data_IF_244719993828
#
_entry.id   IF_244719993828
#
_cell.length_a   1.000
_cell.length_b   1.000
_cell.length_c   1.000
_cell.angle_alpha   90.00
_cell.angle_beta   90.00
_cell.angle_gamma   90.00
#
_symmetry.space_group_name_H-M   'P 1'
#
loop_
_entity.id
_entity.type
_entity.pdbx_description
1 polymer ?
#
# COMPACT_ATOMS: atom_id res chain seq x y z
N UNK A 1 -19.71 50.03 44.75
CA UNK A 1 -19.04 49.20 45.28
C UNK A 1 -18.85 48.31 43.78
N UNK A 2 -17.43 48.53 42.90
CA UNK A 2 -17.46 48.01 41.54
C UNK A 2 -16.99 46.26 41.71
N UNK A 3 -17.86 45.86 40.52
CA UNK A 3 -17.91 44.57 40.12
C UNK A 3 -17.23 44.61 39.27
N UNK A 4 -15.66 43.37 39.93
CA UNK A 4 -14.21 43.22 39.51
C UNK A 4 -14.33 42.42 38.12
N UNK A 5 -13.82 42.89 36.49
CA UNK A 5 -14.02 42.69 35.96
C UNK A 5 -12.51 41.05 35.86
N UNK A 6 -12.87 39.93 35.70
CA UNK A 6 -11.66 39.45 35.01
C UNK A 6 -12.00 37.92 35.84
N UNK A 7 -12.45 37.15 34.69
CA UNK A 7 -11.99 35.53 34.16
C UNK A 7 -12.74 35.51 32.20
N UNK A 8 -11.56 35.37 32.06
CA UNK A 8 -11.36 35.27 30.54
C UNK A 8 -11.42 34.01 29.98
N UNK A 9 -12.58 33.26 29.63
CA UNK A 9 -13.08 31.98 28.68
C UNK A 9 -11.99 30.90 28.51
N UNK A 10 -11.02 31.84 28.28
CA UNK A 10 -9.69 31.13 27.39
C UNK A 10 -9.09 29.74 28.53
N UNK A 11 -9.04 30.06 29.85
CA UNK A 11 -8.52 29.08 30.53
C UNK A 11 -9.85 27.66 30.90
N UNK A 12 -10.70 27.78 30.88
CA UNK A 12 -11.63 26.73 31.18
C UNK A 12 -12.00 25.93 29.78
N UNK A 13 -11.73 26.32 28.59
CA UNK A 13 -11.35 25.95 27.11
C UNK A 13 -10.05 25.24 27.11
N UNK A 14 -9.43 25.07 27.59
CA UNK A 14 -8.18 24.65 28.17
C UNK A 14 -7.94 23.22 28.76
N UNK A 15 -8.56 23.70 29.77
CA UNK A 15 -8.49 22.47 30.91
C UNK A 15 -9.64 21.53 29.87
N UNK A 16 -10.91 21.60 29.29
CA UNK A 16 -11.74 20.96 29.03
C UNK A 16 -11.16 20.00 27.77
N UNK A 17 -9.93 20.70 27.02
CA UNK A 17 -8.99 19.80 26.05
C UNK A 17 -8.33 18.86 26.84
N UNK A 18 -7.28 19.11 27.66
CA UNK A 18 -6.64 18.25 28.49
C UNK A 18 -7.27 17.20 29.40
N UNK A 19 -8.59 17.48 29.67
CA UNK A 19 -9.15 16.28 30.55
C UNK A 19 -10.04 15.52 29.05
N UNK A 20 -10.37 16.15 28.25
CA UNK A 20 -10.65 15.12 27.21
C UNK A 20 -9.84 13.96 26.21
N UNK A 21 -8.77 14.96 25.98
CA UNK A 21 -6.72 14.01 26.06
C UNK A 21 -6.28 12.86 26.59
N UNK A 22 -6.59 13.31 28.40
CA UNK A 22 -6.27 12.25 29.43
C UNK A 22 -7.18 11.11 29.61
N UNK A 23 -8.86 11.28 29.52
CA UNK A 23 -9.52 10.77 29.09
C UNK A 23 -9.53 9.41 28.68
N UNK A 24 -9.67 9.84 27.03
CA UNK A 24 -8.76 9.38 26.21
C UNK A 24 -7.88 8.38 26.25
N UNK A 25 -6.77 8.63 26.65
CA UNK A 25 -5.13 7.92 27.02
C UNK A 25 -5.83 7.18 28.10
N UNK A 26 -6.33 7.63 29.02
CA UNK A 26 -7.07 6.33 30.14
C UNK A 26 -8.01 5.31 29.57
N UNK A 27 -8.65 5.23 28.70
CA UNK A 27 -9.47 4.35 27.64
C UNK A 27 -8.44 3.48 26.81
N UNK A 28 -7.17 4.08 26.88
CA UNK A 28 -6.20 3.58 25.67
C UNK A 28 -5.89 2.23 26.51
N UNK A 29 -5.48 2.30 27.86
CA UNK A 29 -4.02 1.29 28.52
C UNK A 29 -5.30 0.44 29.14
N UNK A 30 -6.54 0.22 29.06
CA UNK A 30 -7.51 -1.23 29.18
C UNK A 30 -7.81 -1.60 27.68
N UNK A 31 -7.25 -1.45 26.73
CA UNK A 31 -8.01 -2.38 25.59
C UNK A 31 -6.98 -2.93 24.77
N UNK A 32 -5.77 -3.10 25.31
CA UNK A 32 -4.86 -3.24 23.96
C UNK A 32 -4.72 -5.01 24.04
N UNK A 33 -5.58 -5.44 24.32
CA UNK A 33 -5.34 -7.19 24.63
C UNK A 33 -6.53 -8.04 23.81
N UNK A 34 -7.28 -7.05 23.04
CA UNK A 34 -8.62 -7.75 22.23
C UNK A 34 -8.63 -7.15 20.95
N UNK A 35 -8.74 -7.95 19.90
CA UNK A 35 -8.80 -7.81 18.54
C UNK A 35 -9.77 -8.06 17.68
N UNK A 36 -10.75 -8.11 18.80
CA UNK A 36 -12.23 -8.42 18.00
C UNK A 36 -13.48 -7.01 18.54
N UNK A 37 -14.57 -6.73 17.92
CA UNK A 37 -15.11 -6.30 18.27
C UNK A 37 -16.18 -6.10 19.54
N UNK A 38 -16.95 -5.62 20.04
CA UNK A 38 -18.30 -6.24 20.61
C UNK A 38 -18.58 -6.85 20.17
N UNK A 39 -18.89 -7.17 18.81
CA UNK A 39 -19.71 -8.78 18.77
C UNK A 39 -19.13 -9.56 18.21
N UNK A 40 -17.91 -9.53 18.24
CA UNK A 40 -16.97 -10.80 18.09
C UNK A 40 -16.04 -11.47 16.68
N UNK A 41 -16.59 -10.32 16.43
CA UNK A 41 -15.91 -10.41 14.60
C UNK A 41 -14.63 -9.53 14.40
N UNK A 42 -13.83 -10.03 13.72
CA UNK A 42 -12.15 -9.93 12.87
C UNK A 42 -12.32 -8.37 12.81
N UNK A 43 -11.60 -7.46 13.56
CA UNK A 43 -11.75 -6.07 13.17
C UNK A 43 -10.82 -6.07 11.89
N UNK A 44 -11.50 -5.20 11.16
CA UNK A 44 -10.96 -4.76 9.34
C UNK A 44 -10.10 -3.58 9.32
N UNK A 45 -8.70 -4.35 8.93
CA UNK A 45 -7.39 -3.62 8.90
C UNK A 45 -7.65 -2.33 7.76
N UNK A 46 -7.41 -1.25 8.33
CA UNK A 46 -7.50 0.05 6.79
C UNK A 46 -6.69 1.37 7.46
N UNK A 47 -6.36 2.06 6.06
CA UNK A 47 -5.18 2.79 6.62
C UNK A 47 -6.24 4.50 6.34
N UNK A 48 -5.34 5.02 7.34
CA UNK A 48 -6.12 6.56 7.39
C UNK A 48 -5.23 8.02 6.51
N UNK A 49 -5.65 8.45 5.74
CA UNK A 49 -4.93 9.11 5.16
C UNK A 49 -5.72 10.59 5.81
N UNK A 50 -4.64 11.37 6.13
CA UNK A 50 -5.13 12.78 7.00
C UNK A 50 -4.22 14.17 5.89
N UNK A 51 -4.61 14.94 5.18
CA UNK A 51 -3.46 15.54 4.06
C UNK A 51 -4.09 16.80 3.67
N UNK A 52 -3.38 17.88 3.72
CA UNK A 52 -3.46 19.10 2.90
C UNK A 52 -4.16 18.63 1.76
N UNK A 53 -5.33 19.54 1.38
CA UNK A 53 -6.00 19.70 -0.40
C UNK A 53 -5.30 20.86 -0.99
N UNK A 54 -5.92 20.95 -2.09
CA UNK A 54 -5.66 21.94 -3.28
C UNK A 54 -6.51 23.55 -2.68
N UNK A 55 -7.29 23.52 -2.16
CA UNK A 55 -8.44 24.02 -1.98
C UNK A 55 -9.20 24.62 -2.59
N UNK A 56 -9.95 23.65 -3.79
CA UNK A 56 -10.79 24.07 -4.50
C UNK A 56 -12.39 24.42 -4.53
N UNK A 57 -12.64 25.35 -4.01
CA UNK A 57 -14.53 25.47 -3.65
C UNK A 57 -15.36 24.80 -4.34
N UNK A 58 -14.93 25.23 -5.88
CA UNK A 58 -16.08 24.89 -6.91
C UNK A 58 -15.78 23.33 -7.17
N UNK A 59 -14.48 22.53 -6.77
CA UNK A 59 -14.78 21.10 -6.69
C UNK A 59 -15.63 20.45 -5.75
N UNK A 60 -14.74 21.04 -4.33
CA UNK A 60 -15.81 20.08 -3.55
C UNK A 60 -17.01 20.69 -3.83
N UNK A 61 -17.60 21.79 -3.65
CA UNK A 61 -19.22 21.76 -3.98
C UNK A 61 -19.71 21.47 -5.35
N UNK A 62 -19.04 20.84 -6.42
CA UNK A 62 -19.51 20.17 -7.29
C UNK A 62 -20.26 21.52 -7.89
N UNK A 63 -19.64 22.33 -8.31
CA UNK A 63 -19.82 23.55 -9.29
C UNK A 63 -19.05 23.13 -10.43
N UNK A 64 -17.87 22.49 -10.38
CA UNK A 64 -17.46 21.83 -11.30
C UNK A 64 -17.09 20.21 -11.58
N UNK A 65 -17.65 19.38 -12.30
CA UNK A 65 -17.27 17.88 -12.15
C UNK A 65 -16.20 17.21 -13.10
N UNK A 66 -15.37 16.70 -12.20
CA UNK A 66 -14.50 15.99 -12.60
C UNK A 66 -14.83 14.76 -13.15
N UNK A 67 -13.42 14.35 -14.09
CA UNK A 67 -13.98 12.88 -14.76
C UNK A 67 -13.67 11.65 -13.78
N UNK A 68 -13.54 11.91 -12.73
CA UNK A 68 -13.42 10.93 -11.83
C UNK A 68 -14.80 10.71 -10.99
N UNK A 69 -15.42 11.88 -11.11
CA UNK A 69 -16.86 11.59 -10.68
C UNK A 69 -18.22 11.31 -10.82
N UNK A 70 -18.66 10.91 -10.20
CA UNK A 70 -20.11 9.89 -11.11
C UNK A 70 -21.25 10.61 -10.45
N UNK A 71 -22.09 11.51 -11.41
CA UNK A 71 -22.93 12.38 -11.33
C UNK A 71 -24.31 11.70 -11.07
N UNK A 72 -24.76 10.28 -10.98
CA UNK A 72 -25.55 10.04 -10.26
C UNK A 72 -25.38 9.68 -9.03
N UNK A 73 -24.23 9.63 -8.42
CA UNK A 73 -24.07 9.52 -7.15
C UNK A 73 -24.36 10.69 -6.32
N UNK A 74 -23.72 12.20 -7.06
CA UNK A 74 -23.77 13.25 -6.23
C UNK A 74 -24.82 13.69 -5.45
N UNK A 75 -25.91 13.20 -5.74
CA UNK A 75 -26.86 13.62 -4.61
C UNK A 75 -26.82 12.78 -3.38
N UNK A 76 -25.98 11.82 -3.28
CA UNK A 76 -25.35 11.01 -1.61
C UNK A 76 -24.38 11.83 -1.01
N UNK A 77 -23.60 12.91 -1.93
CA UNK A 77 -22.71 13.64 -0.78
C UNK A 77 -23.66 14.55 0.19
N UNK A 78 -22.85 14.79 1.60
CA UNK A 78 -23.35 15.61 2.29
C UNK A 78 -22.62 16.21 3.00
N UNK A 79 -23.20 17.59 2.84
CA UNK A 79 -23.00 18.78 3.08
C UNK A 79 -22.94 19.32 3.94
N UNK A 80 -22.56 19.45 5.09
CA UNK A 80 -22.19 19.66 6.42
C UNK A 80 -22.15 21.61 6.89
N UNK A 81 -21.83 21.76 6.28
CA UNK A 81 -21.48 23.39 6.00
C UNK A 81 -20.69 23.74 4.99
N UNK A 82 -21.84 24.80 4.11
CA UNK A 82 -21.55 25.80 2.67
C UNK A 82 -21.88 27.03 3.15
N UNK A 83 -21.12 27.97 3.34
CA UNK A 83 -21.09 29.10 3.48
C UNK A 83 -20.26 30.12 2.62
N UNK A 84 -20.65 31.08 1.67
CA UNK A 84 -19.28 31.86 1.02
C UNK A 84 -18.02 32.36 1.75
N UNK A 85 -16.82 32.16 1.04
CA UNK A 85 -15.83 32.67 1.85
C UNK A 85 -15.54 34.08 2.15
N UNK A 86 -16.10 34.82 1.52
CA UNK A 86 -16.50 36.43 1.64
C UNK A 86 -16.97 36.62 2.69
N UNK A 87 -18.29 36.31 2.84
CA UNK A 87 -19.28 36.10 4.00
C UNK A 87 -18.62 35.50 5.69
N UNK A 88 -17.85 34.65 5.30
CA UNK A 88 -17.26 34.11 6.55
C UNK A 88 -16.09 35.26 6.73
N UNK A 89 -15.68 36.05 5.71
CA UNK A 89 -14.36 36.95 6.50
C UNK A 89 -15.02 38.26 7.12
N UNK A 90 -16.02 38.24 6.73
CA UNK A 90 -16.61 39.60 7.04
C UNK A 90 -17.69 39.29 8.20
N UNK A 91 -17.80 37.92 9.01
CA UNK A 91 -18.81 37.44 9.97
C UNK A 91 -17.23 37.53 11.00
N UNK A 92 -16.15 36.74 10.81
CA UNK A 92 -14.66 36.59 11.24
C UNK A 92 -14.07 38.14 11.93
N UNK A 93 -14.04 39.12 11.01
CA UNK A 93 -13.58 39.95 10.73
C UNK A 93 -13.64 41.45 10.83
N UNK A 94 -14.89 41.47 10.57
CA UNK A 94 -15.61 42.96 10.00
C UNK A 94 -15.23 43.94 11.68
N UNK A 95 -16.17 43.18 12.51
CA UNK A 95 -15.71 43.96 14.24
C UNK A 95 -14.23 43.90 14.68
N UNK A 96 -13.71 43.50 14.45
CA UNK A 96 -11.89 43.12 14.46
C UNK A 96 -11.51 44.69 13.59
N UNK A 97 -11.64 45.13 12.27
CA UNK A 97 -11.56 45.24 11.53
C UNK A 97 -11.86 47.08 11.92
N UNK A 98 -13.15 47.39 12.54
CA UNK A 98 -13.62 48.90 12.74
C UNK A 98 -12.91 48.82 14.28
N UNK A 99 -12.63 48.04 14.99
CA UNK A 99 -11.70 48.51 15.82
C UNK A 99 -10.42 48.82 16.23
N UNK A 100 -9.78 48.49 15.02
CA UNK A 100 -8.67 48.66 14.66
C UNK A 100 -8.53 49.98 14.00
N UNK A 101 -9.49 50.36 12.86
CA UNK A 101 -9.48 51.83 12.06
C UNK A 101 -10.03 52.79 13.15
N UNK A 102 -10.76 52.54 14.16
CA UNK A 102 -11.14 53.16 15.16
C UNK A 102 -9.83 54.21 15.73
N UNK A 103 -9.12 52.89 15.89
CA UNK A 103 -7.50 53.43 16.63
C UNK A 103 -6.98 54.16 16.05
N UNK A 104 -6.78 54.36 14.77
CA UNK A 104 -5.50 54.83 13.57
C UNK A 104 -5.94 56.34 13.96
N UNK A 105 -4.63 57.12 13.48
CA UNK A 105 -4.87 58.45 13.71
C UNK A 105 -4.91 58.76 12.04
N UNK A 106 -3.92 57.78 11.17
CA UNK A 106 -3.59 57.88 10.08
C UNK A 106 -4.27 57.12 8.74
N UNK A 107 -4.78 57.61 7.79
CA UNK A 107 -5.96 57.39 6.96
C UNK A 107 -5.20 55.75 6.22
N UNK A 108 -3.71 56.01 5.91
CA UNK A 108 -2.80 55.25 5.15
C UNK A 108 -2.65 53.87 6.29
N UNK A 109 -2.78 53.77 7.21
CA UNK A 109 -3.04 52.99 8.24
C UNK A 109 -4.46 52.06 8.55
N UNK A 110 -5.08 52.80 7.77
CA UNK A 110 -6.97 51.93 7.85
C UNK A 110 -6.59 50.76 6.89
N UNK A 111 -7.64 50.17 7.29
CA UNK A 111 -8.19 48.86 6.40
C UNK A 111 -9.26 49.69 5.58
N UNK A 112 -8.99 49.35 4.08
CA UNK A 112 -10.27 50.14 3.45
C UNK A 112 -10.96 48.72 2.60
N UNK A 113 -11.78 48.63 2.62
CA UNK A 113 -12.67 47.66 2.28
C UNK A 113 -12.68 46.23 3.21
N UNK A 114 -12.66 45.04 2.47
CA UNK A 114 -13.03 44.16 3.26
C UNK A 114 -11.49 43.67 4.23
N UNK A 115 -11.90 42.74 4.61
CA UNK A 115 -10.69 42.56 5.38
C UNK A 115 -10.01 41.38 4.51
N UNK A 116 -10.77 40.88 3.52
CA UNK A 116 -10.09 39.71 2.55
C UNK A 116 -9.50 40.93 1.53
N UNK A 117 -10.21 41.12 0.85
CA UNK A 117 -9.45 42.36 -0.01
C UNK A 117 -7.65 42.99 0.47
N UNK A 118 -8.42 43.76 1.27
CA UNK A 118 -6.53 43.96 2.16
C UNK A 118 -5.95 43.10 2.72
N UNK A 119 -6.17 41.76 2.68
CA UNK A 119 -4.87 41.08 2.79
C UNK A 119 -4.33 40.05 1.60
N UNK A 120 -5.18 40.04 0.31
CA UNK A 120 -4.82 38.81 -0.56
C UNK A 120 -5.45 40.26 -1.82
N UNK A 121 -5.34 41.51 -1.92
CA UNK A 121 -5.04 42.30 -2.82
C UNK A 121 -6.40 42.13 -3.92
N UNK A 122 -7.20 40.87 -4.02
CA UNK A 122 -8.47 40.53 -5.01
C UNK A 122 -9.25 40.47 -3.90
N UNK A 123 -10.82 40.00 -4.74
CA UNK A 123 -12.58 39.93 -4.33
C UNK A 123 -12.29 38.43 -3.83
N UNK A 124 -12.62 38.30 -3.11
CA UNK A 124 -13.24 36.54 -2.66
C UNK A 124 -13.30 36.25 -3.64
N UNK A 125 -12.76 34.53 -3.85
CA UNK A 125 -12.77 33.70 -4.60
C UNK A 125 -12.55 32.05 -4.39
N UNK A 126 -12.63 31.19 -5.06
CA UNK A 126 -13.10 29.80 -4.87
C UNK A 126 -11.79 28.98 -4.49
N UNK A 127 -10.47 29.69 -4.57
CA UNK A 127 -9.34 29.14 -4.30
C UNK A 127 -8.66 29.48 -3.65
N UNK A 128 -7.57 29.12 -2.92
CA UNK A 128 -6.61 29.65 -2.31
C UNK A 128 -6.15 30.81 -2.62
N UNK A 129 -6.15 31.47 -2.19
CA UNK A 129 -4.86 33.07 -2.39
C UNK A 129 -4.06 32.98 -1.34
N UNK A 130 -2.65 33.82 -1.72
CA UNK A 130 -1.54 33.44 -0.54
C UNK A 130 -0.98 34.98 -0.81
N UNK A 131 -1.59 35.94 0.53
CA UNK A 131 -0.72 37.18 0.80
C UNK A 131 0.45 37.02 0.69
N UNK A 132 1.13 38.60 1.07
CA UNK A 132 2.33 39.02 0.33
C UNK A 132 3.20 38.11 1.82
N UNK A 133 2.72 38.06 3.02
CA UNK A 133 3.44 37.71 4.04
C UNK A 133 2.86 36.14 4.66
N UNK A 134 2.85 35.43 3.71
CA UNK A 134 2.40 34.00 3.05
C UNK A 134 1.18 33.37 4.05
N UNK A 135 0.28 33.86 4.50
CA UNK A 135 -0.84 33.89 5.00
C UNK A 135 -1.73 33.50 3.76
N UNK A 136 -2.38 32.31 3.75
CA UNK A 136 -3.65 31.86 3.13
C UNK A 136 -4.63 32.00 3.58
N UNK A 137 -5.57 31.91 2.54
CA UNK A 137 -7.11 32.61 2.43
C UNK A 137 -8.08 31.89 3.31
N UNK A 138 -7.69 30.26 2.67
CA UNK A 138 -7.92 29.38 4.05
C UNK A 138 -7.05 27.93 3.62
N UNK A 139 -6.93 27.07 4.43
CA UNK A 139 -7.26 26.06 4.48
C UNK A 139 -8.05 24.77 4.38
N UNK A 140 -7.66 23.52 3.22
CA UNK A 140 -8.51 22.66 3.18
C UNK A 140 -7.42 21.38 3.89
N UNK A 141 -8.24 20.64 4.44
CA UNK A 141 -7.82 19.42 5.07
C UNK A 141 -8.44 17.69 4.30
N UNK A 142 -7.89 17.26 3.52
CA UNK A 142 -9.10 16.05 2.93
C UNK A 142 -8.61 14.79 4.10
N UNK A 143 -9.68 14.11 4.56
CA UNK A 143 -9.63 12.47 5.36
C UNK A 143 -10.29 11.60 4.21
N UNK A 144 -9.89 10.41 4.63
CA UNK A 144 -10.00 9.56 3.87
C UNK A 144 -9.74 7.81 4.74
N UNK A 145 -10.58 7.07 4.63
CA UNK A 145 -10.51 6.03 5.21
C UNK A 145 -10.45 4.88 4.36
N UNK A 146 -9.18 4.06 4.06
CA UNK A 146 -9.06 2.82 3.36
C UNK A 146 -8.62 3.15 1.82
N UNK A 147 -8.62 2.58 1.05
CA UNK A 147 -8.28 2.41 -0.46
C UNK A 147 -9.64 1.89 -1.23
N UNK A 148 -9.69 2.37 -2.67
CA UNK A 148 -10.54 1.86 -3.39
C UNK A 148 -10.63 0.41 -3.40
N UNK A 149 -10.10 -0.27 -3.15
CA UNK A 149 -10.13 -1.79 -3.13
C UNK A 149 -10.71 -2.85 -1.76
N UNK A 150 -10.90 -1.83 -1.03
CA UNK A 150 -11.12 -2.09 0.37
C UNK A 150 -12.29 -0.85 0.91
N UNK A 151 -12.64 0.16 0.60
CA UNK A 151 -14.05 1.14 1.03
C UNK A 151 -13.75 2.03 -0.05
N UNK A 152 -14.00 1.26 -1.18
CA UNK A 152 -14.20 1.67 -2.34
C UNK A 152 -15.82 1.85 -2.58
N UNK A 153 -16.49 1.91 -3.53
CA UNK A 153 -17.82 2.30 -4.12
C UNK A 153 -18.00 0.74 -4.53
N UNK A 154 -19.29 0.29 -3.92
CA UNK A 154 -19.76 -1.01 -4.31
C UNK A 154 -18.77 -2.16 -3.12
N UNK A 155 -18.04 -2.28 -2.60
CA UNK A 155 -17.30 -2.70 -1.45
C UNK A 155 -18.38 -2.82 -0.20
N UNK A 156 -18.29 -3.72 1.01
CA UNK A 156 -19.35 -3.92 1.83
C UNK A 156 -18.63 -2.00 3.30
N UNK A 157 -18.03 -2.01 2.98
CA UNK A 157 -16.87 -0.99 4.09
C UNK A 157 -17.66 0.37 3.27
N UNK A 158 -18.12 0.45 2.48
CA UNK A 158 -18.25 1.85 2.11
C UNK A 158 -18.75 2.52 2.57
N UNK A 159 -20.27 2.07 3.53
CA UNK A 159 -21.46 2.97 4.13
C UNK A 159 -20.67 3.12 5.41
N UNK A 160 -19.95 2.13 6.20
CA UNK A 160 -19.40 2.23 6.89
C UNK A 160 -18.01 3.20 7.32
N UNK A 161 -17.32 3.27 6.18
CA UNK A 161 -16.09 4.26 6.16
C UNK A 161 -17.05 6.02 6.12
N UNK A 162 -18.12 5.79 5.30
CA UNK A 162 -18.87 7.09 5.44
C UNK A 162 -19.27 7.40 6.91
N UNK A 163 -19.98 6.41 7.36
CA UNK A 163 -20.07 6.92 8.65
C UNK A 163 -19.18 7.09 9.89
N UNK A 164 -18.35 6.67 9.37
CA UNK A 164 -16.94 7.29 10.34
C UNK A 164 -16.34 9.01 10.61
N UNK A 165 -16.49 9.13 8.75
CA UNK A 165 -15.99 10.70 8.21
C UNK A 165 -17.14 11.62 9.20
N UNK A 166 -18.18 10.78 8.80
CA UNK A 166 -19.44 11.89 8.94
C UNK A 166 -19.38 11.85 10.76
N UNK A 167 -19.22 11.20 11.73
CA UNK A 167 -18.81 11.24 12.88
C UNK A 167 -17.76 11.96 13.40
N UNK A 168 -16.63 11.92 12.52
CA UNK A 168 -15.61 13.02 13.12
C UNK A 168 -16.21 14.36 12.37
N UNK A 169 -16.80 14.83 11.43
CA UNK A 169 -16.80 16.05 11.11
C UNK A 169 -18.14 16.87 12.08
N UNK A 170 -18.69 16.25 12.55
CA UNK A 170 -20.06 16.39 13.67
C UNK A 170 -19.10 16.93 14.61
N UNK A 171 -17.84 16.31 15.03
CA UNK A 171 -16.98 16.83 16.91
C UNK A 171 -15.94 18.11 16.12
N UNK A 172 -15.71 18.11 14.72
CA UNK A 172 -14.60 18.68 13.79
C UNK A 172 -14.82 20.49 15.36
N UNK A 173 -15.55 21.39 14.73
CA UNK A 173 -15.61 22.28 15.09
C UNK A 173 -15.47 22.72 16.81
N UNK A 174 -16.04 21.70 17.32
CA UNK A 174 -16.01 21.66 19.06
C UNK A 174 -14.22 21.70 19.40
N UNK A 175 -13.57 20.58 18.20
CA UNK A 175 -12.30 20.42 19.07
C UNK A 175 -11.05 21.17 18.73
N UNK A 176 -11.65 22.08 17.26
CA UNK A 176 -10.81 23.37 16.77
C UNK A 176 -11.24 24.45 16.83
N UNK A 177 -11.39 25.26 18.09
CA UNK A 177 -12.46 26.78 18.10
C UNK A 177 -11.22 27.81 17.45
N UNK A 178 -10.45 27.22 17.02
CA UNK A 178 -9.76 28.55 16.54
C UNK A 178 -9.70 28.19 14.51
N UNK A 179 -10.12 27.12 14.22
CA UNK A 179 -10.15 26.79 12.67
C UNK A 179 -12.13 27.13 12.16
N UNK A 180 -11.99 28.25 12.13
CA UNK A 180 -13.66 28.61 11.44
C UNK A 180 -14.08 27.73 10.17
N UNK A 181 -14.58 26.73 10.74
CA UNK A 181 -15.23 25.62 9.23
C UNK A 181 -16.26 26.68 8.77
N UNK A 182 -16.23 26.53 7.07
CA UNK A 182 -16.82 27.76 6.00
C UNK A 182 -17.51 26.71 5.54
N UNK A 183 -16.69 25.79 5.06
CA UNK A 183 -17.01 25.12 4.10
C UNK A 183 -16.98 23.18 4.08
N UNK A 184 -17.92 22.43 4.10
CA UNK A 184 -17.23 21.06 4.71
C UNK A 184 -18.19 20.17 4.00
N UNK A 185 -17.72 18.91 3.25
CA UNK A 185 -18.31 18.41 2.37
C UNK A 185 -18.10 16.65 2.21
N UNK A 186 -18.96 15.82 2.91
CA UNK A 186 -18.39 14.49 2.37
C UNK A 186 -18.38 13.71 0.95
N UNK A 187 -17.77 13.31 -0.22
CA UNK A 187 -17.74 12.77 -1.14
C UNK A 187 -18.40 11.53 -1.28
N UNK A 188 -19.37 11.26 -1.44
CA UNK A 188 -19.86 9.86 -2.09
C UNK A 188 -19.46 9.57 -3.31
N UNK A 189 -19.13 10.06 -4.27
CA UNK A 189 -19.22 10.28 -5.26
C UNK A 189 -18.16 10.01 -6.56
N UNK A 190 -17.05 9.60 -5.24
CA UNK A 190 -15.91 9.35 -6.31
C UNK A 190 -15.47 7.73 -5.63
N UNK A 191 -14.57 7.27 -6.32
CA UNK A 191 -13.65 6.23 -5.85
C UNK A 191 -14.03 6.12 -4.80
N UNK A 192 -13.62 5.98 -4.05
CA UNK A 192 -13.76 6.57 -2.47
C UNK A 192 -14.67 7.51 -1.47
N UNK A 193 -14.87 7.12 -0.40
CA UNK A 193 -15.81 8.28 0.57
C UNK A 193 -14.19 9.18 0.88
N UNK A 194 -14.30 10.52 0.91
CA UNK A 194 -13.72 11.42 1.48
C UNK A 194 -13.97 12.61 1.74
N UNK A 195 -13.73 13.08 3.32
CA UNK A 195 -14.35 14.60 3.35
C UNK A 195 -12.99 15.70 2.87
N UNK A 196 -14.09 16.74 2.73
CA UNK A 196 -12.86 17.85 2.45
C UNK A 196 -13.75 18.53 3.72
N UNK A 197 -12.30 19.32 4.32
CA UNK A 197 -12.45 20.56 5.58
C UNK A 197 -11.83 21.52 4.95
N UNK A 198 -12.81 22.93 4.34
CA UNK A 198 -12.18 24.18 4.31
C UNK A 198 -12.72 25.07 5.57
N UNK A 199 -11.09 25.57 6.39
CA UNK A 199 -11.29 26.32 7.29
C UNK A 199 -10.49 27.75 7.14
N UNK A 200 -10.77 28.67 7.84
CA UNK A 200 -10.30 30.03 7.97
C UNK A 200 -9.70 29.90 9.48
N UNK A 201 -7.99 30.21 9.93
CA UNK A 201 -7.76 29.66 10.86
C UNK A 201 -7.44 31.62 11.55
N UNK A 202 -8.07 31.47 12.64
CA UNK A 202 -8.53 32.73 13.11
C UNK A 202 -7.59 32.75 14.86
N UNK A 203 -6.73 33.60 14.84
CA UNK A 203 -6.14 34.41 15.76
C UNK A 203 -5.96 35.16 16.50
N UNK A 204 -5.89 35.75 17.86
CA UNK A 204 -6.01 36.85 18.53
C UNK A 204 -4.66 37.40 19.14
N UNK A 205 -4.62 38.14 19.08
CA UNK A 205 -3.57 39.22 19.27
C UNK A 205 -3.87 40.36 20.04
N UNK A 206 -2.71 40.33 20.41
CA UNK A 206 -2.53 41.81 21.67
C UNK A 206 -2.39 43.36 21.56
N UNK A 207 -1.58 43.26 19.91
CA UNK A 207 -0.99 44.18 18.90
C UNK A 207 -1.92 44.40 17.56
N UNK A 208 -2.23 45.12 17.16
CA UNK A 208 -2.59 46.14 15.92
C UNK A 208 -3.81 45.26 16.01
N UNK A 209 -4.40 44.82 14.94
CA UNK A 209 -5.85 44.19 14.48
C UNK A 209 -5.90 43.08 15.54
N UNK A 210 -7.05 43.22 16.14
CA UNK A 210 -7.30 41.92 17.82
C UNK A 210 -7.14 40.39 17.11
N UNK A 211 -8.21 40.35 16.33
CA UNK A 211 -8.86 38.86 15.81
C UNK A 211 -7.94 39.01 14.33
N UNK A 212 -7.47 38.06 13.72
CA UNK A 212 -6.82 38.17 12.33
C UNK A 212 -7.08 36.70 11.92
N UNK A 213 -6.61 36.78 10.27
CA UNK A 213 -6.47 35.23 9.49
C UNK A 213 -5.06 35.13 10.02
N UNK A 214 -4.73 33.79 11.01
CA UNK A 214 -2.97 33.41 11.02
C UNK A 214 -3.37 31.75 11.81
N UNK A 215 -2.40 31.40 11.07
CA UNK A 215 -2.51 29.96 11.30
C UNK A 215 -1.59 28.88 12.65
N UNK A 216 -0.20 30.27 12.79
CA UNK A 216 0.56 30.05 13.82
C UNK A 216 0.09 30.36 15.23
N UNK A 217 -0.35 31.09 15.37
CA UNK A 217 -1.64 31.76 16.10
C UNK A 217 -2.47 30.87 16.75
N UNK A 218 -3.62 30.78 15.98
CA UNK A 218 -4.42 29.57 16.10
C UNK A 218 -4.34 28.47 16.77
N UNK A 219 -2.97 27.92 15.92
CA UNK A 219 -2.13 26.10 16.37
C UNK A 219 -1.88 26.67 17.74
N UNK A 220 -1.34 27.64 18.03
CA UNK A 220 -0.55 27.96 19.74
C UNK A 220 -1.60 28.44 20.46
N UNK A 221 -2.91 29.27 20.08
CA UNK A 221 -4.01 28.85 21.10
C UNK A 221 -4.93 27.60 21.54
N UNK A 222 -4.89 26.68 20.84
CA UNK A 222 -5.43 25.65 20.69
C UNK A 222 -4.70 24.54 20.74
N UNK A 223 -3.31 24.95 21.77
CA UNK A 223 -2.13 24.19 22.24
C UNK A 223 -1.12 23.30 21.84
N UNK A 224 -1.15 23.85 20.45
CA UNK A 224 -0.13 22.59 19.71
C UNK A 224 1.12 22.97 19.63
N UNK A 225 1.38 24.11 20.54
CA UNK A 225 2.65 25.12 20.80
C UNK A 225 2.98 26.35 19.05
N UNK A 226 4.32 26.13 18.33
CA UNK A 226 4.95 27.37 18.00
C UNK A 226 5.80 26.39 16.84
N UNK A 227 5.99 27.13 15.57
CA UNK A 227 6.74 26.75 14.70
C UNK A 227 6.33 25.74 13.69
N UNK A 228 6.93 25.25 12.90
CA UNK A 228 6.77 24.53 11.37
C UNK A 228 6.14 23.24 11.75
N UNK A 229 5.76 22.67 13.63
CA UNK A 229 5.63 21.12 13.64
C UNK A 229 4.21 21.52 14.28
N UNK A 230 3.97 22.65 14.59
CA UNK A 230 2.44 22.63 15.82
C UNK A 230 1.03 22.09 14.31
N UNK A 231 1.73 22.53 12.99
CA UNK A 231 0.85 21.53 11.97
C UNK A 231 0.64 20.46 12.10
N UNK A 232 1.86 20.22 12.05
CA UNK A 232 1.92 17.96 12.15
C UNK A 232 1.47 17.71 13.58
N UNK A 233 1.97 18.52 14.12
CA UNK A 233 1.07 17.71 15.99
C UNK A 233 -0.53 17.76 15.85
N UNK A 234 -0.99 19.52 15.55
CA UNK A 234 -2.83 18.99 15.42
C UNK A 234 -3.26 17.77 14.38
N UNK A 235 -2.52 17.68 14.26
CA UNK A 235 -2.81 16.54 12.09
C UNK A 235 -2.80 15.08 13.10
N UNK A 236 -1.60 15.12 13.57
CA UNK A 236 -1.46 13.76 14.82
C UNK A 236 -2.62 13.32 15.45
N UNK A 237 -3.00 14.66 16.55
CA UNK A 237 -3.81 14.73 17.70
C UNK A 237 -5.79 14.04 17.19
N UNK A 238 -5.72 14.94 15.64
CA UNK A 238 -6.56 14.72 14.72
C UNK A 238 -6.90 13.20 14.42
N UNK A 239 -5.85 12.68 13.91
CA UNK A 239 -5.77 11.22 13.52
C UNK A 239 -5.97 10.64 14.38
N UNK A 240 -5.32 10.40 15.73
CA UNK A 240 -6.02 10.27 17.13
C UNK A 240 -7.44 9.87 17.29
N UNK A 241 -8.11 11.20 16.58
CA UNK A 241 -9.54 11.25 17.21
C UNK A 241 -10.28 10.04 16.00
N UNK A 242 -9.72 10.62 15.11
CA UNK A 242 -10.32 9.76 13.71
C UNK A 242 -9.84 7.60 13.83
N UNK A 243 -8.65 8.10 14.75
CA UNK A 243 -8.30 6.14 15.07
C UNK A 243 -9.19 5.45 16.07
N UNK A 244 -9.97 6.62 17.06
CA UNK A 244 -10.94 6.08 18.32
C UNK A 244 -12.11 5.71 17.39
N UNK A 245 -12.48 6.59 16.68
CA UNK A 245 -13.97 6.56 16.14
C UNK A 245 -13.85 5.41 14.96
N UNK A 246 -12.88 5.05 13.92
CA UNK A 246 -12.61 3.74 13.27
C UNK A 246 -12.71 2.45 14.35
N UNK A 247 -11.99 2.42 15.72
CA UNK A 247 -12.11 1.14 16.55
C UNK A 247 -13.42 1.09 16.73
N UNK A 248 -14.08 2.27 17.41
CA UNK A 248 -15.22 1.75 17.67
C UNK A 248 -16.56 1.58 16.76
N UNK A 249 -16.25 1.81 15.20
CA UNK A 249 -17.38 1.34 14.33
C UNK A 249 -16.52 -0.48 13.86
N UNK A 250 -15.14 -1.05 14.61
CA UNK A 250 -14.79 -2.16 14.59
C UNK A 250 -13.61 -1.77 12.76
N UNK A 251 -13.44 -0.93 12.86
CA UNK A 251 -12.34 -0.48 11.83
C UNK A 251 -10.77 -0.71 12.61
N UNK A 252 -9.86 -1.91 12.83
CA UNK A 252 -8.46 -1.38 13.10
C UNK A 252 -7.64 -0.76 12.33
N UNK A 253 -6.89 0.96 12.46
CA UNK A 253 -6.13 1.65 11.72
C UNK A 253 -4.82 1.25 11.75
N UNK A 254 -4.09 1.00 10.57
CA UNK A 254 -2.71 0.46 10.27
C UNK A 254 -1.76 1.93 10.82
N UNK A 255 -0.90 1.49 11.05
CA UNK A 255 0.33 2.62 11.19
C UNK A 255 0.45 3.10 9.41
N UNK A 256 0.66 4.68 9.83
CA UNK A 256 0.61 5.60 8.11
C UNK A 256 2.07 4.66 7.77
N UNK A 257 1.85 4.78 6.24
CA UNK A 257 3.01 4.68 5.40
C UNK A 257 4.11 5.94 5.60
N UNK A 258 5.34 5.59 5.65
CA UNK A 258 6.36 6.14 5.49
C UNK A 258 5.66 7.48 4.42
N UNK A 259 6.01 9.08 4.79
CA UNK A 259 5.52 9.74 3.96
C UNK A 259 6.27 9.42 2.20
N UNK A 260 5.63 9.37 1.50
CA UNK A 260 6.31 9.50 -0.04
C UNK A 260 6.56 10.49 -0.75
N UNK A 261 7.52 11.42 -0.74
CA UNK A 261 7.75 12.81 -0.65
C UNK A 261 6.88 13.59 -1.50
N UNK A 262 6.30 14.50 -2.10
CA UNK A 262 5.41 15.25 -2.38
C UNK A 262 5.33 14.91 -3.92
N UNK A 263 5.29 13.97 -4.77
CA UNK A 263 5.14 13.28 -5.87
C UNK A 263 4.33 13.94 -6.70
N UNK A 264 4.17 14.20 -8.11
CA UNK A 264 3.74 15.08 -8.98
C UNK A 264 2.33 14.26 -9.70
N UNK A 265 0.94 14.29 -9.80
CA UNK A 265 0.30 13.67 -10.22
C UNK A 265 0.36 12.92 -11.17
N UNK A 266 1.51 13.58 -12.56
CA UNK A 266 1.76 12.57 -13.11
C UNK A 266 2.65 10.84 -12.72
N UNK A 267 3.45 11.85 -12.26
CA UNK A 267 4.31 10.98 -11.82
C UNK A 267 3.94 9.65 -10.76
N UNK A 268 2.80 10.06 -10.03
CA UNK A 268 2.33 9.23 -9.29
C UNK A 268 1.18 8.72 -9.72
N UNK A 269 0.71 8.50 -11.04
CA UNK A 269 -0.15 7.91 -11.73
C UNK A 269 0.87 7.21 -12.66
N UNK A 270 1.84 7.36 -13.15
CA UNK A 270 3.14 6.62 -13.82
C UNK A 270 3.73 5.24 -12.98
N UNK A 271 4.01 5.58 -12.03
CA UNK A 271 4.47 4.79 -10.71
C UNK A 271 3.38 3.87 -10.52
N UNK A 272 2.17 4.13 -10.53
CA UNK A 272 0.91 3.21 -10.29
C UNK A 272 1.08 2.50 -11.45
N UNK A 273 0.97 2.71 -12.51
CA UNK A 273 1.21 2.28 -13.53
C UNK A 273 2.41 0.58 -13.67
N UNK A 274 3.64 1.38 -13.40
CA UNK A 274 4.41 0.44 -13.36
C UNK A 274 4.36 -0.63 -12.17
N UNK A 275 3.81 -0.47 -10.89
CA UNK A 275 3.50 -0.72 -10.07
C UNK A 275 2.50 -2.07 -9.74
N UNK A 276 1.26 -1.59 -11.31
CA UNK A 276 0.38 -2.12 -11.15
C UNK A 276 0.90 -3.98 -12.32
N UNK A 277 1.15 -2.91 -13.09
CA UNK A 277 2.54 -4.23 -14.19
C UNK A 277 3.25 -5.08 -13.60
N UNK A 278 4.02 -4.96 -12.62
CA UNK A 278 4.83 -5.49 -11.35
C UNK A 278 4.00 -6.32 -10.66
N UNK A 279 2.99 -6.15 -9.94
CA UNK A 279 1.99 -6.98 -9.35
C UNK A 279 1.20 -8.18 -10.64
N UNK A 280 0.62 -7.60 -11.51
CA UNK A 280 0.73 -8.32 -12.33
C UNK A 280 1.56 -9.75 -12.47
N UNK A 281 2.70 -9.28 -13.19
CA UNK A 281 4.52 -10.39 -13.35
C UNK A 281 4.08 -11.04 -12.25
N UNK A 282 4.12 -10.85 -10.91
CA UNK A 282 4.27 -11.43 -9.77
C UNK A 282 3.43 -12.61 -9.62
N UNK A 283 1.79 -11.54 -10.06
CA UNK A 283 1.03 -12.74 -9.85
C UNK A 283 1.09 -14.06 -10.92
N UNK A 284 1.11 -13.47 -12.29
CA UNK A 284 2.24 -14.00 -13.56
C UNK A 284 3.44 -15.25 -12.70
N UNK A 285 3.95 -15.23 -12.13
CA UNK A 285 5.35 -15.61 -11.70
C UNK A 285 4.72 -16.60 -10.17
N UNK A 286 3.81 -16.04 -9.49
CA UNK A 286 3.40 -17.12 -8.84
C UNK A 286 2.14 -18.08 -9.00
N UNK A 287 1.45 -18.27 -10.20
CA UNK A 287 0.70 -19.09 -10.96
C UNK A 287 1.44 -20.13 -11.71
N UNK A 288 2.02 -19.67 -12.29
CA UNK A 288 3.60 -20.29 -12.96
C UNK A 288 4.50 -21.16 -11.53
N UNK A 289 4.79 -20.50 -10.66
CA UNK A 289 5.65 -21.36 -9.02
C UNK A 289 4.38 -22.91 -8.80
N UNK A 290 3.07 -21.88 -8.46
CA UNK A 290 2.49 -23.13 -8.22
C UNK A 290 2.05 -24.54 -9.03
N UNK A 291 1.95 -24.19 -10.66
CA UNK A 291 2.16 -25.74 -11.31
C UNK A 291 3.43 -25.89 -11.34
N UNK A 292 4.57 -25.34 -11.28
CA UNK A 292 5.97 -26.48 -10.52
C UNK A 292 5.86 -26.96 -9.79
N UNK A 293 5.15 -26.62 -8.95
CA UNK A 293 4.77 -27.38 -7.74
C UNK A 293 4.01 -28.12 -7.46
N UNK A 294 2.78 -28.11 -8.29
CA UNK A 294 1.72 -29.39 -8.94
C UNK A 294 2.58 -30.26 -9.80
N UNK A 295 3.57 -30.28 -10.52
CA UNK A 295 4.26 -30.78 -11.39
C UNK A 295 5.57 -31.36 -10.52
N UNK A 296 5.77 -30.87 -9.78
CA UNK A 296 7.02 -31.54 -8.02
C UNK A 296 6.19 -32.66 -7.91
N UNK A 297 5.21 -32.50 -7.14
CA UNK A 297 4.10 -33.29 -6.46
C UNK A 297 3.62 -34.53 -7.07
N UNK A 298 3.52 -34.35 -8.16
CA UNK A 298 2.65 -35.91 -9.01
C UNK A 298 4.50 -35.92 -9.51
N UNK A 299 5.82 -35.49 -9.77
CA UNK A 299 6.84 -36.39 -10.00
C UNK A 299 7.27 -37.38 -8.40
N UNK A 300 7.03 -36.64 -7.34
CA UNK A 300 7.12 -37.17 -6.32
C UNK A 300 6.41 -38.59 -5.89
N UNK A 301 5.36 -37.76 -6.23
CA UNK A 301 4.20 -39.37 -6.09
C UNK A 301 4.88 -40.19 -7.17
N UNK A 302 5.30 -40.12 -8.48
CA UNK A 302 5.75 -41.19 -9.31
C UNK A 302 6.92 -41.64 -8.93
N UNK A 303 7.97 -41.44 -8.17
CA UNK A 303 9.23 -41.43 -7.76
C UNK A 303 8.59 -42.77 -6.23
N UNK A 304 7.60 -42.22 -5.94
CA UNK A 304 7.19 -42.81 -4.55
C UNK A 304 6.26 -44.61 -4.65
N UNK A 305 5.75 -44.41 -5.71
CA UNK A 305 4.64 -46.00 -6.81
C UNK A 305 5.98 -46.57 -6.99
N UNK A 306 6.84 -45.51 -7.76
CA UNK A 306 8.17 -46.92 -8.26
C UNK A 306 8.91 -47.16 -7.86
N UNK A 307 9.59 -46.31 -6.36
CA UNK A 307 10.60 -46.91 -5.34
C UNK A 307 9.29 -48.12 -4.31
N UNK A 308 8.10 -47.93 -4.02
CA UNK A 308 7.50 -49.28 -4.04
C UNK A 308 7.46 -50.14 -4.81
N UNK A 309 7.03 -50.15 -6.41
CA UNK A 309 7.53 -51.51 -7.08
C UNK A 309 8.40 -52.03 -6.76
N UNK A 310 9.90 -51.43 -6.71
CA UNK A 310 11.00 -51.98 -6.62
C UNK A 310 11.27 -52.43 -5.47
N UNK A 311 10.74 -52.14 -4.27
CA UNK A 311 10.82 -52.53 -2.95
C UNK A 311 9.78 -53.90 -2.89
N UNK A 312 8.58 -53.96 -3.62
CA UNK A 312 7.96 -55.49 -3.65
C UNK A 312 8.56 -56.30 -4.75
N UNK A 313 9.50 -55.74 -5.89
CA UNK A 313 10.07 -56.68 -6.31
C UNK A 313 11.44 -57.08 -5.82
N UNK A 314 12.10 -56.58 -5.08
CA UNK A 314 12.84 -56.92 -4.00
C UNK A 314 12.63 -57.91 -2.97
N UNK A 315 11.29 -57.53 -2.53
CA UNK A 315 11.07 -58.64 -1.39
C UNK A 315 9.88 -60.17 -2.33
N UNK A 316 10.23 -59.94 -3.63
CA UNK A 316 10.02 -61.22 -4.53
C UNK A 316 11.29 -62.62 -4.69
N UNK A 317 12.39 -61.99 -4.49
CA UNK A 317 13.45 -62.50 -4.64
C UNK A 317 13.48 -63.94 -3.73
N UNK A 318 13.55 -64.96 -4.70
CA UNK A 318 13.42 -66.44 -3.71
C UNK A 318 14.97 -66.74 -3.04
N UNK A 319 14.46 -67.50 -1.99
CA UNK A 319 16.00 -68.05 -0.87
C UNK A 319 17.01 -68.77 -1.82
N UNK A 320 16.86 -68.09 -3.03
CA UNK A 320 18.13 -68.57 -3.77
C UNK A 320 19.56 -68.35 -3.79
N UNK A 321 19.59 -66.75 -2.85
CA UNK A 321 21.00 -66.09 -2.36
C UNK A 321 21.46 -66.56 -1.88
N UNK A 322 21.37 -67.88 -0.78
CA UNK A 322 21.85 -68.32 0.23
C UNK A 322 23.23 -69.02 -0.30
N UNK A 323 22.77 -69.16 -1.69
CA UNK A 323 24.38 -70.64 -2.33
C UNK A 323 25.23 -69.60 -2.75
N UNK A 324 24.96 -68.11 -2.64
CA UNK A 324 26.39 -66.93 -3.35
C UNK A 324 26.58 -66.23 -2.82
N UNK A 325 26.50 -66.08 -1.79
CA UNK A 325 26.86 -64.42 -0.67
C UNK A 325 25.68 -63.52 -1.49
N UNK A 326 25.01 -63.57 -2.05
CA UNK A 326 25.12 -62.32 -2.79
C UNK A 326 23.73 -61.87 -1.50
N UNK A 327 22.93 -62.82 -0.91
CA UNK A 327 21.91 -62.27 0.14
C UNK A 327 22.35 -60.79 0.61
N UNK A 328 23.53 -61.43 1.78
CA UNK A 328 23.89 -59.59 2.34
C UNK A 328 24.33 -58.30 1.48
N UNK A 329 24.58 -59.16 0.12
CA UNK A 329 25.36 -57.60 -0.92
C UNK A 329 23.85 -57.13 -1.59
N UNK A 330 22.93 -57.20 -1.39
CA UNK A 330 21.16 -57.06 -2.28
C UNK A 330 20.73 -56.40 -1.22
N UNK A 331 20.66 -57.05 0.46
CA UNK A 331 19.66 -56.22 1.32
C UNK A 331 20.64 -54.86 1.84
N UNK A 332 22.34 -55.11 1.99
CA UNK A 332 22.70 -53.78 2.28
C UNK A 332 22.73 -52.56 0.89
N UNK A 333 22.48 -53.32 -0.19
CA UNK A 333 22.31 -52.37 -1.57
C UNK A 333 20.75 -51.38 -1.43
N UNK A 334 19.75 -52.47 -0.90
CA UNK A 334 18.44 -52.48 -0.36
C UNK A 334 17.93 -51.28 0.17
N UNK A 335 18.84 -51.65 1.78
CA UNK A 335 18.62 -51.03 2.93
C UNK A 335 19.22 -49.43 2.78
N UNK A 336 20.68 -49.37 1.74
CA UNK A 336 21.12 -48.37 1.57
C UNK A 336 20.27 -46.83 0.51
N UNK A 337 19.48 -47.93 -0.42
CA UNK A 337 19.20 -47.24 -1.00
C UNK A 337 17.29 -46.56 -0.75
N UNK A 338 17.25 -47.53 0.21
CA UNK A 338 15.95 -47.00 1.14
C UNK A 338 16.04 -45.94 2.00
N UNK A 339 17.64 -45.59 2.35
CA UNK A 339 17.79 -44.63 3.31
C UNK A 339 18.71 -43.38 2.51
N UNK A 340 18.12 -43.40 1.54
CA UNK A 340 19.00 -42.41 0.16
C UNK A 340 17.47 -41.77 -0.62
N UNK A 341 16.41 -42.60 -0.53
CA UNK A 341 15.35 -42.30 -0.90
C UNK A 341 14.06 -41.73 -0.02
N UNK A 342 14.49 -41.70 1.53
CA UNK A 342 13.88 -41.32 2.44
C UNK A 342 14.04 -39.95 2.74
N UNK A 343 13.22 -38.81 2.25
CA UNK A 343 13.02 -37.76 1.53
C UNK A 343 13.46 -36.64 0.97
N UNK A 344 12.62 -35.87 0.61
CA UNK A 344 12.69 -35.46 -1.09
C UNK A 344 14.17 -34.43 -0.89
N UNK A 345 14.79 -34.06 -0.01
CA UNK A 345 16.11 -33.41 -0.22
C UNK A 345 17.13 -34.58 0.29
N UNK A 346 16.63 -35.67 0.37
CA UNK A 346 18.07 -36.77 0.40
C UNK A 346 18.21 -37.10 -0.86
N UNK A 347 17.17 -37.33 -1.97
CA UNK A 347 16.89 -38.08 -3.19
C UNK A 347 17.57 -36.75 -4.34
N UNK A 348 17.16 -35.83 -3.97
CA UNK A 348 18.29 -34.66 -4.61
C UNK A 348 19.50 -34.46 -4.15
N UNK A 349 19.82 -34.65 -3.19
CA UNK A 349 21.20 -34.38 -2.54
C UNK A 349 22.45 -35.95 -3.45
N UNK A 350 21.59 -36.83 -3.19
CA UNK A 350 22.49 -38.23 -3.58
C UNK A 350 21.81 -39.05 -4.60
N UNK A 351 21.29 -38.64 -5.60
CA UNK A 351 21.03 -38.89 -7.00
C UNK A 351 21.80 -39.51 -7.92
N UNK A 352 23.20 -39.33 -7.72
CA UNK A 352 24.47 -40.21 -8.38
C UNK A 352 24.65 -41.42 -7.32
N UNK A 353 24.87 -41.32 -6.25
CA UNK A 353 24.79 -42.57 -5.69
C UNK A 353 23.12 -43.87 -5.59
N UNK A 354 22.72 -43.39 -5.81
CA UNK A 354 21.45 -43.82 -5.97
C UNK A 354 21.03 -44.71 -7.31
N UNK A 355 21.61 -44.24 -8.35
CA UNK A 355 21.81 -44.55 -9.76
C UNK A 355 23.07 -45.47 -9.63
N UNK A 356 24.15 -45.08 -8.99
CA UNK A 356 24.77 -45.86 -8.92
C UNK A 356 24.85 -47.24 -8.47
N UNK A 357 23.85 -47.43 -7.24
CA UNK A 357 23.44 -48.50 -6.05
C UNK A 357 22.48 -49.38 -7.26
N UNK A 358 21.43 -48.18 -7.78
CA UNK A 358 20.51 -49.09 -8.87
C UNK A 358 21.24 -49.92 -9.64
N UNK A 359 22.49 -49.34 -10.33
CA UNK A 359 23.12 -49.94 -11.51
C UNK A 359 23.71 -51.23 -11.53
N UNK A 360 24.29 -51.16 -9.68
CA UNK A 360 24.87 -52.01 -8.95
C UNK A 360 24.06 -53.68 -8.73
N UNK A 361 22.63 -53.07 -8.31
CA UNK A 361 21.65 -53.93 -8.43
C UNK A 361 21.14 -54.50 -9.27
N UNK A 362 20.54 -53.66 -10.67
CA UNK A 362 20.71 -54.63 -12.31
C UNK A 362 21.29 -55.24 -12.09
N UNK A 363 22.68 -55.02 -12.32
CA UNK A 363 23.85 -55.91 -12.80
C UNK A 363 24.20 -57.62 -11.56
N UNK A 364 23.98 -57.85 -10.29
CA UNK A 364 23.41 -58.34 -9.43
C UNK A 364 22.07 -59.68 -10.11
N UNK A 365 21.21 -58.72 -10.34
CA UNK A 365 20.03 -59.53 -11.05
C UNK A 365 20.15 -59.83 -12.31
N UNK A 366 21.04 -59.53 -12.95
CA UNK A 366 21.65 -60.14 -14.13
C UNK A 366 22.33 -61.46 -14.27
N UNK A 367 23.39 -61.42 -13.00
CA UNK A 367 23.99 -62.62 -12.71
C UNK A 367 22.77 -63.72 -12.19
N UNK A 368 21.97 -63.25 -11.36
CA UNK A 368 20.94 -63.95 -11.03
C UNK A 368 20.40 -64.69 -11.86
N UNK A 369 19.50 -63.77 -12.88
CA UNK A 369 19.24 -64.49 -14.30
C UNK A 369 19.91 -65.40 -14.89
N UNK A 370 21.06 -64.58 -15.47
CA UNK A 370 21.92 -65.88 -15.99
C UNK A 370 22.38 -67.29 -15.23
N UNK A 371 21.99 -67.41 -14.26
CA UNK A 371 22.09 -68.52 -13.35
C UNK A 371 20.85 -69.29 -13.43
N UNK A 372 19.61 -68.90 -13.63
CA UNK A 372 18.22 -69.65 -13.18
C UNK A 372 17.35 -69.86 -14.43
N UNK A 373 18.20 -70.87 -15.35
CA UNK A 373 17.31 -71.11 -16.83
C UNK A 373 15.41 -71.45 -16.42
N UNK A 374 14.74 -71.47 -15.51
CA UNK A 374 13.79 -71.86 -15.21
C UNK A 374 12.71 -71.02 -14.70
N UNK A 375 13.13 -69.71 -14.35
CA UNK A 375 12.16 -68.76 -14.19
C UNK A 375 12.04 -67.60 -15.11
N UNK A 376 12.35 -67.81 -16.33
CA UNK A 376 13.33 -66.89 -17.31
C UNK A 376 12.07 -65.45 -17.58
N UNK A 377 10.95 -66.11 -18.04
CA UNK A 377 9.91 -65.04 -18.66
C UNK A 377 9.26 -63.58 -17.37
N UNK A 378 9.44 -64.27 -16.28
CA UNK A 378 8.90 -63.44 -15.12
C UNK A 378 10.12 -62.22 -15.03
N UNK A 379 11.04 -62.90 -14.62
CA UNK A 379 12.56 -61.65 -14.50
C UNK A 379 12.85 -61.17 -15.71
N UNK A 380 12.83 -61.39 -16.79
CA UNK A 380 13.29 -60.84 -18.00
C UNK A 380 12.02 -59.69 -18.20
N UNK A 381 10.71 -60.04 -18.15
CA UNK A 381 9.93 -58.64 -18.06
C UNK A 381 9.71 -57.80 -16.54
N UNK A 382 10.27 -58.21 -15.13
CA UNK A 382 10.51 -57.34 -14.63
C UNK A 382 11.89 -56.24 -15.00
N UNK A 383 12.66 -57.19 -15.56
CA UNK A 383 14.06 -56.69 -15.90
C UNK A 383 13.46 -54.79 -16.87
N UNK A 384 13.12 -55.57 -18.05
CA UNK A 384 12.84 -54.41 -18.98
C UNK A 384 12.19 -53.05 -18.23
N UNK A 385 11.42 -53.24 -17.32
CA UNK A 385 9.96 -52.58 -17.07
C UNK A 385 10.84 -51.84 -15.45
N UNK A 386 12.61 -52.29 -14.97
CA UNK A 386 13.11 -51.59 -13.81
C UNK A 386 14.42 -50.91 -15.49
N UNK A 387 14.79 -51.32 -16.52
CA UNK A 387 15.62 -50.69 -17.48
C UNK A 387 14.67 -49.61 -18.26
N UNK A 388 13.77 -49.60 -18.61
CA UNK A 388 12.73 -48.63 -18.60
C UNK A 388 12.31 -47.52 -17.53
N UNK A 389 12.22 -47.95 -16.47
CA UNK A 389 11.93 -47.08 -15.46
C UNK A 389 13.64 -46.23 -14.74
N UNK A 390 14.55 -46.78 -15.20
CA UNK A 390 16.24 -46.23 -14.68
C UNK A 390 16.14 -44.83 -16.06
N UNK A 391 15.84 -45.31 -17.38
CA UNK A 391 15.73 -44.48 -18.15
C UNK A 391 14.75 -43.18 -18.19
N UNK A 392 13.75 -43.64 -17.90
CA UNK A 392 12.63 -41.87 -17.19
C UNK A 392 13.35 -41.43 -16.54
N UNK A 393 14.37 -42.11 -15.34
CA UNK A 393 14.53 -41.32 -14.51
C UNK A 393 15.67 -40.88 -14.47
N UNK A 394 16.54 -40.84 -15.55
CA UNK A 394 17.68 -40.11 -15.67
C UNK A 394 17.19 -39.02 -16.89
N UNK A 395 16.16 -39.12 -17.77
CA UNK A 395 15.18 -38.22 -18.58
C UNK A 395 15.31 -36.93 -17.74
N UNK A 396 14.34 -37.44 -16.45
CA UNK A 396 13.87 -36.33 -15.54
C UNK A 396 14.58 -35.70 -14.97
N UNK A 397 15.77 -36.52 -14.40
CA UNK A 397 17.65 -35.48 -13.63
C UNK A 397 18.12 -34.93 -14.59
N UNK A 398 17.91 -34.89 -15.88
CA UNK A 398 18.64 -34.21 -17.01
C UNK A 398 17.51 -32.84 -16.68
N UNK A 399 16.65 -32.82 -16.91
CA UNK A 399 15.84 -31.23 -17.05
C UNK A 399 15.88 -31.09 -15.89
N UNK A 400 15.54 -31.64 -14.28
CA UNK A 400 15.57 -31.19 -13.18
C UNK A 400 16.90 -30.31 -13.33
N UNK A 401 18.64 -30.84 -13.75
CA UNK A 401 19.27 -30.32 -13.80
C UNK A 401 19.63 -29.05 -14.56
N UNK A 402 19.12 -29.62 -15.76
CA UNK A 402 18.82 -28.01 -16.55
C UNK A 402 18.30 -26.82 -15.69
N UNK A 403 16.78 -26.95 -15.65
CA UNK A 403 15.63 -26.22 -14.96
C UNK A 403 16.51 -25.43 -13.69
N UNK A 404 17.45 -26.29 -12.65
CA UNK A 404 18.37 -25.52 -11.97
C UNK A 404 19.28 -24.48 -11.99
N UNK A 405 19.71 -25.18 -13.52
CA UNK A 405 20.94 -24.04 -13.73
C UNK A 405 20.16 -22.62 -13.80
N UNK A 406 19.11 -22.59 -15.33
CA UNK A 406 18.39 -21.60 -15.54
C UNK A 406 17.76 -20.63 -14.36
N UNK A 407 17.18 -21.51 -13.33
CA UNK A 407 17.25 -20.30 -12.01
C UNK A 407 18.19 -19.96 -11.21
N UNK A 408 19.24 -20.53 -11.02
CA UNK A 408 20.68 -20.08 -10.98
C UNK A 408 21.02 -18.57 -11.35
N UNK A 409 20.91 -18.99 -13.10
CA UNK A 409 20.98 -17.66 -13.77
C UNK A 409 20.21 -16.60 -13.30
N UNK A 410 18.94 -16.68 -13.56
CA UNK A 410 17.85 -15.96 -13.47
C UNK A 410 17.96 -15.25 -12.17
N UNK A 411 18.45 -16.08 -10.94
CA UNK A 411 18.88 -15.44 -9.63
C UNK A 411 19.95 -14.49 -9.75
N UNK A 412 20.83 -14.30 -10.21
CA UNK A 412 21.77 -13.65 -10.18
C UNK A 412 21.67 -12.66 -11.22
N UNK A 413 20.90 -12.79 -12.58
CA UNK A 413 20.14 -11.58 -13.41
C UNK A 413 19.22 -11.14 -12.25
N UNK A 414 18.72 -10.90 -11.60
CA UNK A 414 17.76 -10.63 -10.59
C UNK A 414 18.56 -9.87 -9.59
N UNK A 415 19.67 -10.26 -8.75
CA UNK A 415 20.38 -9.90 -7.70
C UNK A 415 21.38 -8.38 -8.58
N UNK A 416 21.34 -9.06 -9.74
CA UNK A 416 22.65 -7.80 -10.27
C UNK A 416 21.52 -6.59 -10.81
N UNK A 417 20.18 -6.85 -11.45
CA UNK A 417 19.21 -5.52 -11.51
C UNK A 417 19.05 -5.40 -10.49
N UNK A 418 18.60 -5.64 -9.64
CA UNK A 418 18.25 -5.05 -8.16
C UNK A 418 19.39 -4.24 -7.64
N UNK A 419 20.94 -4.56 -7.52
CA UNK A 419 21.77 -3.54 -7.77
C UNK A 419 21.34 -1.80 -8.62
N UNK A 420 21.76 -2.57 -9.64
CA UNK A 420 21.79 -1.59 -10.65
C UNK A 420 20.02 -0.78 -10.44
N UNK A 421 18.98 -1.09 -9.86
CA UNK A 421 17.66 -0.31 -9.38
C UNK A 421 18.84 0.68 -8.28
N UNK A 422 19.15 0.22 -7.33
CA UNK A 422 19.69 0.66 -5.81
C UNK A 422 20.23 1.55 -6.06
N UNK A 423 21.64 1.82 -7.13
CA UNK A 423 22.88 2.64 -7.50
C UNK A 423 21.73 3.70 -8.49
N UNK A 424 21.29 3.43 -8.99
CA UNK A 424 20.26 4.56 -9.90
C UNK A 424 19.33 5.20 -9.08
N UNK A 425 18.63 4.57 -7.90
CA UNK A 425 17.55 5.11 -6.69
C UNK A 425 18.47 6.10 -6.00
N UNK A 426 19.85 5.67 -5.67
CA UNK A 426 20.82 6.90 -5.32
C UNK A 426 21.00 7.65 -5.83
N UNK A 427 21.61 7.42 -6.96
CA UNK A 427 21.60 8.81 -7.93
C UNK A 427 20.77 9.64 -8.51
N UNK A 428 19.97 9.39 -8.36
CA UNK A 428 18.28 10.09 -8.98
C UNK A 428 18.26 10.96 -7.27
N UNK A 429 18.50 10.49 -5.77
CA UNK A 429 18.22 10.97 -5.00
C UNK A 429 19.17 12.46 -4.78
N UNK A 430 20.53 11.41 -5.36
CA UNK A 430 21.59 12.75 -5.18
C UNK A 430 21.50 14.21 -6.45
N UNK A 431 21.16 13.89 -6.97
CA UNK A 431 20.63 14.60 -8.57
C UNK A 431 19.56 15.70 -8.19
N UNK A 432 18.65 15.32 -7.45
CA UNK A 432 17.69 15.81 -6.44
C UNK A 432 17.86 16.80 -6.06
N UNK A 433 18.85 16.35 -5.10
CA UNK A 433 19.37 17.50 -4.20
C UNK A 433 20.49 18.26 -4.06
N UNK A 434 20.94 17.98 -4.77
CA UNK A 434 22.36 18.57 -5.34
C UNK A 434 22.31 19.29 -6.61
N UNK A 435 21.68 18.91 -7.79
CA UNK A 435 21.74 19.83 -8.96
C UNK A 435 20.10 19.40 -9.81
N UNK A 436 19.05 20.45 -8.95
CA UNK A 436 18.07 20.44 -9.30
C UNK A 436 17.11 20.68 -10.34
N UNK A 437 18.16 21.70 -11.18
CA UNK A 437 17.96 22.19 -12.75
C UNK A 437 18.38 20.83 -13.58
N UNK A 438 19.71 20.05 -13.28
CA UNK A 438 19.95 19.04 -13.85
C UNK A 438 18.78 18.49 -13.94
N UNK A 439 18.64 17.88 -13.15
CA UNK A 439 17.34 16.75 -12.38
C UNK A 439 16.20 17.07 -13.58
N UNK A 440 15.85 18.16 -13.38
CA UNK A 440 14.37 18.91 -13.90
C UNK A 440 14.74 18.81 -15.79
N UNK A 441 15.82 18.99 -16.08
CA UNK A 441 16.39 18.66 -17.72
C UNK A 441 16.32 16.77 -18.02
N UNK A 442 17.02 15.91 -17.15
CA UNK A 442 16.52 14.88 -17.25
C UNK A 442 15.45 14.53 -17.53
N UNK A 443 14.61 14.49 -16.94
CA UNK A 443 13.34 14.23 -16.59
C UNK A 443 12.59 14.42 -17.63
N UNK A 444 12.71 16.05 -18.30
CA UNK A 444 12.03 16.43 -19.66
C UNK A 444 12.89 15.70 -20.64
N UNK A 445 13.71 15.44 -20.81
CA UNK A 445 14.49 14.75 -21.94
C UNK A 445 13.56 13.29 -21.77
N UNK A 446 13.78 12.41 -20.74
CA UNK A 446 13.19 11.10 -20.09
C UNK A 446 11.29 10.75 -20.63
N UNK A 447 11.08 12.10 -20.30
CA UNK A 447 9.32 11.91 -20.83
C UNK A 447 9.50 12.55 -22.51
N UNK A 448 10.61 13.03 -23.14
CA UNK A 448 10.23 13.53 -24.40
C UNK A 448 10.52 11.62 -25.50
N UNK A 449 11.55 10.87 -25.00
CA UNK A 449 12.31 9.85 -25.28
C UNK A 449 10.58 8.61 -25.14
N UNK A 450 9.97 8.88 -23.79
CA UNK A 450 9.10 8.09 -24.04
C UNK A 450 7.95 8.32 -24.74
N UNK A 451 7.59 9.35 -24.81
CA UNK A 451 6.52 9.64 -26.09
C UNK A 451 6.95 9.52 -27.60
N UNK A 452 8.05 9.08 -27.53
CA UNK A 452 8.40 8.83 -29.00
C UNK A 452 8.61 7.48 -29.04
N UNK A 453 9.06 6.84 -28.14
CA UNK A 453 8.63 4.91 -27.97
C UNK A 453 7.14 5.31 -27.71
N UNK A 454 6.18 5.59 -27.68
CA UNK A 454 4.43 5.61 -27.55
C UNK A 454 4.18 5.47 -28.96
N UNK A 455 4.79 6.48 -29.50
CA UNK A 455 4.25 7.08 -30.74
C UNK A 455 4.68 5.70 -31.67
N UNK A 456 6.03 4.77 -31.83
CA UNK A 456 6.38 3.94 -32.26
C UNK A 456 5.90 2.86 -32.44
N UNK A 457 5.29 2.61 -30.79
CA UNK A 457 4.06 1.16 -30.48
C UNK A 457 2.71 1.60 -31.18
N UNK A 458 2.29 2.76 -30.87
CA UNK A 458 1.03 2.66 -31.52
C UNK A 458 1.48 2.95 -33.40
N UNK A 459 2.21 3.00 -33.72
CA UNK A 459 2.50 3.38 -34.82
C UNK A 459 2.55 1.21 -35.99
N UNK A 460 3.49 0.83 -35.06
CA UNK A 460 3.77 -0.57 -34.92
C UNK A 460 2.40 -1.79 -35.14
N UNK A 461 1.53 -1.18 -33.66
CA UNK A 461 0.38 -1.51 -33.66
C UNK A 461 -0.80 -1.37 -34.70
N UNK A 462 -0.84 -0.11 -35.10
CA UNK A 462 -1.73 0.32 -36.37
C UNK A 462 -0.81 -0.81 -37.70
N UNK A 463 -0.02 -0.81 -38.17
CA UNK A 463 0.74 -0.99 -39.25
C UNK A 463 -0.10 -2.74 -39.33
N UNK A 464 0.56 -3.09 -38.09
CA UNK A 464 0.15 -4.98 -37.70
C UNK A 464 -1.62 -5.11 -38.21
N UNK A 465 -2.35 -4.33 -37.26
CA UNK A 465 -3.80 -4.06 -37.75
C UNK A 465 -4.31 -3.87 -39.13
N UNK A 466 -3.56 -3.18 -40.22
CA UNK A 466 -3.67 -3.24 -41.60
C UNK A 466 -3.17 -4.14 -42.18
N UNK A 467 -2.06 -5.27 -41.70
CA UNK A 467 -1.68 -6.03 -42.38
C UNK A 467 -2.84 -7.05 -42.54
N UNK A 468 -3.44 -7.62 -41.33
CA UNK A 468 -4.08 -8.48 -40.90
C UNK A 468 -5.80 -8.27 -41.74
N UNK A 469 -6.08 -6.87 -42.12
CA UNK A 469 -7.52 -6.69 -42.72
C UNK A 469 -7.44 -7.25 -44.57
N UNK A 470 -6.30 -6.85 -44.35
CA UNK A 470 -5.49 -7.45 -46.48
C UNK A 470 -5.43 -8.91 -46.73
N UNK A 471 -5.64 -9.77 -45.50
CA UNK A 471 -5.73 -11.25 -46.01
C UNK A 471 -7.02 -11.71 -46.06
#
# INVERSE_FOLDING_TARGET
MPVRAGDSPSALAVMKGVDAYDSLIGFRRKREENPMNKKGNTMKEKRISFGQGKGSLTHNNREFMADNVDPLRTPQNITFVRQPIGEAYDQLFAESTERYNARQKRNDRMIHGSYYEHLFGVKPCNTVRTAADKRKSFYEDVVQIGKIEDSGYGTEDFQLVADCLKEYMEGFQERNPNFYVFNAVLHMDEATPHLHIDYIPVGHYKRGQDTQNGIAQALKEMGYGEGKQAIARWRAAEVEVLNAICLEHGIKPLAPEKARGTVEIPEYKEQRRQNDELAEQNAQMEAELSEKRSKSEKLDQQIEEKSAQVKAILNYIPDYEKEFQIEDECEQLCRELTSLLDGKLSIMKHSDEIISKAQRLSKIMKKLSDSTHKSGDTVYALRERLDGSLKETEDVRQRLKQASGECSELRRDVSSLQAKVDDLTEFVSLLKRFEPQKYAEVKQAQEYVHSQREQEVQQSATRKKKSWDLE
#
